data_IF_400377056419
#
_entry.id   IF_400377056419
#
_cell.length_a   1.000
_cell.length_b   1.000
_cell.length_c   1.000
_cell.angle_alpha   90.00
_cell.angle_beta   90.00
_cell.angle_gamma   90.00
#
_symmetry.space_group_name_H-M   'P 1'
#
loop_
_entity.id
_entity.type
_entity.pdbx_description
1 polymer ?
#
# COMPACT_ATOMS: atom_id res chain seq x y z
N UNK A 1 8.82 -3.42 12.49
CA UNK A 1 7.83 -4.35 12.30
C UNK A 1 8.32 -5.86 11.91
N UNK A 2 7.94 -7.04 12.78
CA UNK A 2 8.34 -7.74 12.34
C UNK A 2 8.01 -9.24 12.52
N UNK A 3 7.59 -9.92 11.14
CA UNK A 3 6.59 -10.70 11.94
C UNK A 3 6.97 -12.10 11.14
N UNK A 4 6.56 -12.94 11.13
CA UNK A 4 6.67 -14.56 11.59
C UNK A 4 5.82 -15.23 10.97
N UNK A 5 5.28 -15.68 10.39
CA UNK A 5 3.98 -16.88 9.93
C UNK A 5 4.36 -18.04 9.55
N UNK A 6 4.12 -19.34 10.00
CA UNK A 6 4.18 -20.76 9.83
C UNK A 6 2.91 -21.37 9.42
N UNK A 7 2.57 -22.39 8.65
CA UNK A 7 1.60 -23.51 8.26
C UNK A 7 2.38 -24.57 7.94
N UNK A 8 1.64 -25.67 7.38
CA UNK A 8 2.00 -26.84 7.00
C UNK A 8 2.76 -26.81 5.95
N UNK A 9 1.74 -25.68 5.25
CA UNK A 9 2.19 -25.41 3.86
C UNK A 9 3.27 -24.59 3.46
N UNK A 10 3.82 -23.34 4.20
CA UNK A 10 4.78 -22.34 4.31
C UNK A 10 5.13 -21.99 5.52
N UNK A 11 6.29 -21.24 5.30
CA UNK A 11 7.11 -20.37 6.38
C UNK A 11 7.50 -19.15 5.63
N UNK A 12 7.12 -17.88 6.48
CA UNK A 12 7.09 -16.75 5.87
C UNK A 12 7.75 -15.81 7.17
N UNK A 13 8.45 -14.95 6.28
CA UNK A 13 9.41 -14.12 7.55
C UNK A 13 9.29 -12.91 6.87
N UNK A 14 8.93 -11.67 7.58
CA UNK A 14 9.19 -10.07 7.00
C UNK A 14 9.84 -9.40 8.15
N UNK A 15 10.19 -7.95 7.83
CA UNK A 15 10.29 -6.89 8.32
C UNK A 15 10.15 -5.69 8.17
N UNK A 16 9.63 -4.44 8.73
CA UNK A 16 9.19 -3.32 8.32
C UNK A 16 10.35 -2.12 8.94
N UNK A 17 10.98 -1.31 8.77
CA UNK A 17 11.46 0.06 9.19
C UNK A 17 10.79 1.04 8.79
N UNK A 18 10.24 2.09 9.87
CA UNK A 18 9.45 3.09 9.30
C UNK A 18 10.46 4.34 10.14
N UNK A 19 10.67 5.38 8.92
CA UNK A 19 11.42 6.76 8.91
C UNK A 19 10.42 7.46 9.05
N UNK A 20 10.34 8.26 10.30
CA UNK A 20 9.63 9.79 9.97
C UNK A 20 10.15 11.12 10.47
N UNK A 21 10.60 12.02 9.79
CA UNK A 21 10.91 13.14 9.88
C UNK A 21 9.95 14.45 9.66
N UNK A 22 9.72 15.00 10.41
CA UNK A 22 9.09 16.24 10.30
C UNK A 22 9.96 17.34 10.64
N UNK A 23 10.11 18.78 9.53
CA UNK A 23 11.04 20.06 9.40
C UNK A 23 10.44 21.06 10.14
N UNK A 24 11.17 21.98 10.34
CA UNK A 24 10.57 23.28 10.92
C UNK A 24 9.88 23.81 10.31
N UNK A 25 9.92 23.53 8.96
CA UNK A 25 8.50 24.00 8.07
C UNK A 25 7.26 23.42 7.53
N UNK A 26 6.93 23.10 8.63
CA UNK A 26 5.90 21.56 8.80
C UNK A 26 5.93 20.74 7.31
N UNK A 27 7.19 20.53 6.84
CA UNK A 27 6.99 19.49 5.80
C UNK A 27 7.52 17.82 6.60
N UNK A 28 6.64 16.75 6.01
CA UNK A 28 6.86 15.94 6.98
C UNK A 28 7.96 14.91 5.64
N UNK A 29 8.59 14.40 5.85
CA UNK A 29 9.20 13.04 5.16
C UNK A 29 8.80 11.82 6.17
N UNK A 30 8.24 10.19 5.07
CA UNK A 30 8.21 9.32 5.68
C UNK A 30 8.78 8.21 4.62
N UNK A 31 9.50 7.92 4.99
CA UNK A 31 10.10 6.53 4.32
C UNK A 31 10.08 5.44 5.18
N UNK A 32 9.42 4.18 4.27
CA UNK A 32 8.95 2.90 4.79
C UNK A 32 10.11 1.81 4.02
N UNK A 33 10.75 1.18 4.50
CA UNK A 33 11.67 0.01 4.24
C UNK A 33 10.96 -1.38 4.34
N UNK A 34 10.66 -2.10 3.71
CA UNK A 34 9.86 -3.75 3.61
C UNK A 34 10.64 -4.71 2.93
N UNK A 35 10.99 -5.72 3.70
CA UNK A 35 11.89 -6.95 2.88
C UNK A 35 10.73 -8.12 4.01
N UNK A 36 10.78 -9.03 3.37
CA UNK A 36 9.77 -10.30 3.41
C UNK A 36 10.55 -11.20 2.36
N UNK A 37 10.18 -12.55 2.73
CA UNK A 37 10.59 -14.22 2.10
C UNK A 37 9.98 -15.49 2.92
N UNK A 38 10.24 -15.69 1.60
CA UNK A 38 9.46 -17.38 1.72
C UNK A 38 10.53 -18.19 2.58
N UNK A 39 10.81 -18.97 3.85
CA UNK A 39 11.35 -19.79 4.16
C UNK A 39 11.37 -21.21 3.51
N UNK A 40 10.28 -21.62 3.41
CA UNK A 40 9.93 -22.52 2.56
C UNK A 40 7.87 -22.10 1.83
N UNK A 41 7.86 -22.45 0.89
CA UNK A 41 6.25 -22.31 0.40
C UNK A 41 6.34 -23.52 -0.62
N UNK A 42 4.89 -24.65 -0.15
CA UNK A 42 5.04 -25.73 -1.25
C UNK A 42 3.39 -25.39 -2.18
N UNK A 43 3.11 -24.14 -1.49
CA UNK A 43 1.69 -24.04 -2.36
C UNK A 43 2.16 -22.97 -3.92
N UNK A 44 1.04 -23.43 -4.51
CA UNK A 44 1.48 -22.37 -6.04
C UNK A 44 0.16 -21.35 -6.10
N UNK A 45 -0.20 -21.11 -5.02
CA UNK A 45 -1.69 -20.21 -4.93
C UNK A 45 -0.84 -18.62 -5.04
N UNK A 46 -1.20 -17.81 -4.93
CA UNK A 46 -1.12 -16.40 -4.43
C UNK A 46 -1.73 -16.33 -3.22
N UNK A 47 -3.00 -16.97 -2.25
CA UNK A 47 -3.10 -17.04 -1.24
C UNK A 47 -1.48 -17.11 -0.18
N UNK A 48 -1.73 -16.11 0.45
CA UNK A 48 -0.37 -15.82 1.68
C UNK A 48 0.90 -15.47 1.13
N UNK A 49 0.60 -14.86 0.05
CA UNK A 49 1.77 -13.99 -0.47
C UNK A 49 2.08 -12.68 0.01
N UNK A 50 3.24 -11.97 -0.46
CA UNK A 50 3.32 -10.77 -0.24
C UNK A 50 2.46 -9.87 -1.32
N UNK A 51 1.45 -9.02 -0.78
CA UNK A 51 0.77 -8.23 -1.79
C UNK A 51 1.73 -7.33 -1.95
N UNK A 52 1.84 -6.86 -3.21
CA UNK A 52 2.16 -5.32 -3.64
C UNK A 52 1.65 -4.59 -3.83
N UNK A 53 0.42 -3.94 -4.32
CA UNK A 53 -0.65 -2.96 -4.24
C UNK A 53 -1.89 -3.07 -3.30
N UNK A 54 -1.87 -4.24 -3.19
CA UNK A 54 -3.16 -4.79 -2.51
C UNK A 54 -3.11 -6.32 -1.63
N UNK A 55 -3.58 -6.30 -0.56
CA UNK A 55 -3.54 -7.04 0.44
C UNK A 55 -4.31 -8.66 -0.32
N UNK A 56 -3.22 -9.86 -0.31
CA UNK A 56 -3.52 -10.93 -0.52
C UNK A 56 -3.63 -12.02 0.42
N UNK A 57 -3.51 -11.92 1.81
CA UNK A 57 -3.74 -12.57 2.91
C UNK A 57 -5.51 -12.06 3.36
N UNK A 58 -6.13 -12.28 3.18
CA UNK A 58 -6.96 -11.87 3.97
C UNK A 58 -7.70 -12.63 4.96
N UNK A 59 -7.18 -13.99 5.92
CA UNK A 59 -6.75 -14.34 7.07
C UNK A 59 -6.51 -13.40 8.10
N UNK A 60 -5.09 -13.00 7.93
CA UNK A 60 -4.39 -12.26 8.20
C UNK A 60 -4.56 -10.51 8.30
N UNK A 61 -4.94 -9.99 6.90
CA UNK A 61 -5.20 -8.49 6.74
C UNK A 61 -6.81 -7.83 7.47
N UNK A 62 -6.29 -6.27 7.26
CA UNK A 62 -7.38 -5.73 7.67
C UNK A 62 -8.65 -6.10 6.97
N UNK A 63 -10.10 -5.96 8.00
CA UNK A 63 -11.26 -5.64 6.96
C UNK A 63 -11.24 -4.47 6.31
N UNK A 64 -11.97 -4.49 5.24
CA UNK A 64 -11.79 -3.04 4.37
C UNK A 64 -13.25 -3.30 3.80
N UNK A 65 -13.76 -2.39 3.19
CA UNK A 65 -15.47 -2.50 2.31
C UNK A 65 -15.06 -2.80 1.26
N UNK A 66 -15.22 -3.87 0.64
CA UNK A 66 -15.17 -4.12 -1.05
C UNK A 66 -13.99 -5.27 -1.21
N UNK A 67 -13.86 -5.73 0.53
CA UNK A 67 -12.74 -6.39 -0.08
C UNK A 67 -12.61 -7.70 -1.33
N UNK A 68 -13.41 -8.11 -1.96
CA UNK A 68 -13.70 -8.91 -3.09
C UNK A 68 -14.20 -8.05 -4.49
N UNK A 69 -13.95 -6.92 -3.85
CA UNK A 69 -14.40 -6.11 -5.33
C UNK A 69 -12.94 -5.64 -6.28
N UNK A 70 -13.13 -6.37 -7.98
CA UNK A 70 -12.10 -6.10 -8.52
C UNK A 70 -12.30 -4.77 -9.42
N UNK A 71 -13.71 -4.29 -9.72
CA UNK A 71 -13.96 -3.43 -10.37
C UNK A 71 -15.24 -2.40 -8.96
N UNK A 72 -15.28 -1.37 -9.84
CA UNK A 72 -16.74 -0.55 -9.06
C UNK A 72 -15.59 0.74 -8.32
N UNK A 73 -16.46 1.25 -7.12
CA UNK A 73 -15.87 2.33 -6.30
C UNK A 73 -14.75 1.85 -4.93
N UNK A 74 -15.49 0.55 -4.63
CA UNK A 74 -14.67 0.19 -3.49
C UNK A 74 -13.37 -0.52 -3.85
N UNK A 75 -13.46 -0.96 -5.17
CA UNK A 75 -11.68 -1.53 -5.86
C UNK A 75 -11.09 -0.33 -5.39
N UNK A 76 -11.04 0.76 -5.45
CA UNK A 76 -10.05 2.03 -5.52
C UNK A 76 -10.03 2.41 -3.80
N UNK A 77 -10.56 1.42 -3.06
CA UNK A 77 -10.02 1.96 -1.68
C UNK A 77 -8.70 1.24 -1.58
N UNK A 78 -7.86 2.00 -1.14
CA UNK A 78 -6.51 1.46 -0.60
C UNK A 78 -6.22 1.06 0.66
N UNK A 79 -5.61 -0.22 0.81
CA UNK A 79 -5.38 -0.63 1.82
C UNK A 79 -3.89 -0.79 2.16
N UNK A 80 -3.16 -0.25 2.67
CA UNK A 80 -2.02 -0.54 2.60
C UNK A 80 -1.17 -2.36 2.73
N UNK A 81 -1.20 -2.44 1.56
CA UNK A 81 -0.43 -4.16 1.78
C UNK A 81 1.05 -3.96 2.05
N UNK A 82 1.55 -4.90 2.28
CA UNK A 82 3.58 -5.42 2.42
C UNK A 82 4.28 -4.31 1.63
N UNK A 83 3.68 -4.29 0.03
CA UNK A 83 4.84 -3.97 -0.39
C UNK A 83 4.61 -1.76 -0.67
N UNK A 84 3.16 -1.20 -0.46
CA UNK A 84 2.61 -0.37 -0.29
C UNK A 84 2.18 0.52 -1.26
N UNK A 85 2.42 -0.35 -2.57
CA UNK A 85 2.52 0.40 -3.87
C UNK A 85 0.64 0.90 -3.85
N UNK A 86 0.56 2.40 -4.73
CA UNK A 86 -0.57 2.75 -4.55
C UNK A 86 -1.19 2.65 -6.43
N UNK A 87 -0.45 2.24 -7.33
CA UNK A 87 -0.88 1.95 -8.31
C UNK A 87 -0.86 0.42 -8.68
N UNK A 88 -2.12 -0.12 -9.48
CA UNK A 88 -2.31 -1.23 -9.90
C UNK A 88 -1.17 -2.03 -10.50
N UNK A 89 -0.77 -2.87 -10.29
CA UNK A 89 0.40 -3.82 -10.95
C UNK A 89 0.11 -4.71 -10.75
N UNK A 90 1.02 -5.46 -12.00
CA UNK A 90 0.76 -6.87 -12.77
C UNK A 90 2.67 -7.55 -13.00
N UNK A 91 3.11 -8.37 -11.82
CA UNK A 91 2.29 -8.85 -10.73
C UNK A 91 1.85 -8.52 -9.57
N UNK A 92 0.85 -8.31 -8.88
CA UNK A 92 0.24 -7.91 -7.60
C UNK A 92 0.84 -8.50 -6.49
N UNK A 93 1.61 -9.49 -6.55
CA UNK A 93 1.91 -10.43 -5.28
C UNK A 93 3.60 -10.89 -5.39
N UNK A 94 4.51 -11.50 -4.50
CA UNK A 94 5.20 -12.07 -4.09
C UNK A 94 5.38 -12.99 -3.64
N UNK A 95 5.59 -14.70 -4.06
CA UNK A 95 5.60 -15.83 -3.65
C UNK A 95 7.01 -16.41 -3.47
N UNK A 96 8.21 -15.93 -3.38
CA UNK A 96 9.09 -15.86 -2.81
C UNK A 96 10.11 -14.70 -1.98
N UNK A 97 10.32 -14.09 -3.21
CA UNK A 97 10.87 -12.66 -1.43
C UNK A 97 10.20 -11.11 -2.27
N UNK A 98 9.82 -10.35 -1.78
CA UNK A 98 9.55 -8.87 -2.25
C UNK A 98 10.54 -7.96 -1.05
N UNK A 99 11.41 -6.74 -1.67
CA UNK A 99 11.85 -5.66 -0.81
C UNK A 99 11.20 -4.60 -1.37
N UNK A 100 10.72 -3.56 -0.92
CA UNK A 100 9.85 -2.47 -1.24
C UNK A 100 10.46 -1.13 -0.78
N UNK A 101 10.42 0.00 -0.69
CA UNK A 101 10.94 1.27 -0.10
C UNK A 101 10.10 2.49 -1.04
N UNK A 102 9.23 2.54 0.05
CA UNK A 102 8.18 3.85 -0.11
C UNK A 102 8.37 4.98 1.07
N UNK A 103 8.23 5.93 -0.33
CA UNK A 103 8.82 7.57 0.21
C UNK A 103 7.47 8.59 0.17
N UNK A 104 7.57 9.63 1.05
CA UNK A 104 6.10 10.64 0.79
C UNK A 104 7.02 12.07 1.16
N UNK A 105 6.37 13.02 0.15
CA UNK A 105 7.06 14.33 0.84
C UNK A 105 5.89 15.10 1.01
N UNK A 106 5.90 15.41 2.09
CA UNK A 106 4.84 17.08 2.30
C UNK A 106 4.86 17.82 1.86
N UNK A 107 4.87 18.65 0.58
CA UNK A 107 4.92 20.00 -0.55
C UNK A 107 4.38 20.82 0.33
N UNK A 108 2.84 20.62 0.86
CA UNK A 108 1.95 21.56 1.56
C UNK A 108 1.22 21.05 2.76
N UNK A 109 0.90 21.57 3.45
CA UNK A 109 -0.55 20.68 4.58
C UNK A 109 -0.90 19.98 3.94
N UNK A 110 -1.51 20.09 3.22
CA UNK A 110 -2.19 18.82 2.60
C UNK A 110 -2.24 18.43 1.29
N UNK A 111 -1.15 18.41 0.91
CA UNK A 111 -0.22 17.88 -0.28
C UNK A 111 1.18 17.18 -0.20
N UNK A 112 0.85 15.96 -0.37
CA UNK A 112 2.23 14.92 -0.22
C UNK A 112 2.68 14.56 -1.75
N UNK A 113 3.84 14.55 -1.85
CA UNK A 113 4.28 13.89 -3.47
C UNK A 113 4.79 12.04 -2.75
N UNK A 114 4.64 10.96 -3.71
CA UNK A 114 5.28 9.62 -3.13
C UNK A 114 5.24 9.25 -4.32
N UNK A 115 6.66 8.06 -4.06
CA UNK A 115 7.21 7.24 -4.71
C UNK A 115 7.44 5.66 -4.01
N UNK A 116 7.19 5.09 -4.72
CA UNK A 116 7.33 4.00 -4.31
C UNK A 116 7.95 3.02 -5.41
N UNK A 117 9.13 1.99 -5.02
CA UNK A 117 9.88 1.54 -5.61
C UNK A 117 10.29 -0.15 -4.91
N UNK A 118 10.61 -1.30 -5.66
CA UNK A 118 10.37 -2.54 -5.34
C UNK A 118 10.96 -3.73 -6.39
N UNK A 119 11.57 -4.70 -5.33
CA UNK A 119 12.30 -5.73 -6.11
C UNK A 119 11.23 -7.37 -5.48
N UNK A 120 10.77 -7.40 -6.63
CA UNK A 120 9.61 -8.66 -6.18
C UNK A 120 9.81 -10.02 -7.15
N UNK A 121 10.05 -11.61 -6.67
CA UNK A 121 10.14 -12.45 -6.91
C UNK A 121 8.86 -13.42 -6.89
N UNK A 122 8.64 -14.13 -7.96
CA UNK A 122 7.94 -15.16 -8.48
C UNK A 122 8.78 -16.66 -8.39
N UNK A 123 7.95 -17.77 -8.09
CA UNK A 123 8.15 -19.03 -8.36
C UNK A 123 8.32 -19.01 -10.20
N UNK A 124 9.27 -19.58 -10.46
CA UNK A 124 9.87 -20.10 -11.76
C UNK A 124 9.39 -18.58 -12.89
N UNK A 125 9.68 -17.01 -12.41
CA UNK A 125 9.54 -16.02 -12.70
C UNK A 125 10.93 -15.75 -12.73
N UNK A 126 11.58 -14.24 -13.33
CA UNK A 126 12.45 -13.82 -13.78
C UNK A 126 12.26 -12.87 -12.35
N UNK A 127 13.33 -12.07 -11.89
CA UNK A 127 12.81 -10.94 -10.76
C UNK A 127 12.33 -9.77 -11.28
N UNK A 128 11.02 -9.23 -10.95
CA UNK A 128 10.21 -8.02 -11.20
C UNK A 128 10.79 -6.71 -10.55
N UNK A 129 11.35 -5.39 -11.31
CA UNK A 129 11.35 -4.05 -10.64
C UNK A 129 10.02 -3.47 -10.79
N UNK A 130 9.61 -2.93 -9.93
CA UNK A 130 8.19 -1.87 -9.41
C UNK A 130 8.73 -1.12 -8.97
N UNK A 131 7.80 -0.14 -9.30
CA UNK A 131 7.70 1.22 -9.47
C UNK A 131 6.36 2.01 -9.51
N UNK A 132 5.84 3.03 -8.55
CA UNK A 132 5.06 3.89 -9.11
C UNK A 132 5.54 5.20 -8.49
N UNK A 133 4.52 6.20 -8.91
CA UNK A 133 4.58 7.62 -7.85
C UNK A 133 3.61 8.43 -8.25
N UNK A 134 3.03 9.25 -7.52
CA UNK A 134 2.11 10.13 -7.47
C UNK A 134 2.06 11.29 -6.82
N UNK A 135 0.38 12.15 -6.82
CA UNK A 135 0.30 13.04 -5.61
C UNK A 135 -0.74 12.26 -4.77
N UNK A 136 -0.69 12.94 -2.95
CA UNK A 136 -1.47 12.46 -1.92
C UNK A 136 -1.81 13.58 -1.75
N UNK A 137 -3.54 13.21 -1.49
CA UNK A 137 -3.98 14.36 -0.81
C UNK A 137 -4.63 14.20 0.52
N UNK A 138 -3.83 14.57 2.01
CA UNK A 138 -4.36 14.28 3.10
C UNK A 138 -5.54 15.61 3.63
N UNK A 139 -6.96 15.52 3.03
CA UNK A 139 -8.45 16.27 3.19
C UNK A 139 -8.30 16.74 4.80
N UNK A 140 -8.36 15.20 5.13
CA UNK A 140 -8.44 15.18 6.49
C UNK A 140 -7.28 14.32 7.01
N UNK A 141 -6.22 14.49 7.97
CA UNK A 141 -5.64 13.76 8.61
C UNK A 141 -5.96 12.79 9.03
N UNK A 142 -5.70 11.66 9.10
CA UNK A 142 -5.31 10.03 9.26
C UNK A 142 -6.43 9.76 8.67
N UNK A 143 -7.93 10.28 8.10
CA UNK A 143 -9.18 10.01 8.21
C UNK A 143 -9.85 9.90 6.64
N UNK A 144 -9.50 10.92 5.84
CA UNK A 144 -9.50 10.85 4.15
C UNK A 144 -8.52 11.53 3.52
N UNK A 145 -7.74 10.76 2.62
CA UNK A 145 -6.64 10.88 2.16
C UNK A 145 -7.50 10.20 0.23
N UNK A 146 -6.46 10.91 -1.01
CA UNK A 146 -7.03 10.68 -2.18
C UNK A 146 -5.43 10.33 -2.69
N UNK A 147 -4.86 9.52 -3.51
CA UNK A 147 -4.00 9.31 -4.18
C UNK A 147 -4.16 9.29 -5.09
N UNK A 148 -3.42 10.11 -6.60
CA UNK A 148 -3.32 10.18 -8.19
C UNK A 148 -2.11 9.28 -8.31
N UNK A 149 -2.22 8.29 -8.84
CA UNK A 149 -1.13 7.93 -9.65
C UNK A 149 -0.65 8.54 -10.84
N UNK A 150 0.53 9.06 -10.94
CA UNK A 150 1.00 9.83 -12.13
C UNK A 150 2.03 8.85 -13.20
N UNK A 151 3.13 8.19 -12.44
CA UNK A 151 3.65 7.08 -13.38
C UNK A 151 3.99 5.81 -12.42
N UNK A 152 4.32 5.07 -13.04
CA UNK A 152 4.21 3.56 -12.95
C UNK A 152 4.55 2.43 -13.81
N UNK A 153 5.12 1.41 -13.75
CA UNK A 153 5.72 0.40 -14.57
C UNK A 153 4.43 -0.04 -16.05
N UNK A 154 3.32 0.93 -15.91
CA UNK A 154 2.05 1.05 -16.76
C UNK A 154 2.38 2.46 -17.53
N UNK A 155 3.83 2.96 -17.42
CA UNK A 155 3.90 4.50 -17.91
C UNK A 155 3.17 5.34 -17.52
N UNK A 156 2.58 6.28 -18.21
CA UNK A 156 2.17 7.72 -17.55
C UNK A 156 0.44 7.62 -17.22
N UNK A 157 0.18 7.04 -16.37
CA UNK A 157 -0.99 6.95 -15.61
C UNK A 157 -2.25 7.88 -15.63
N UNK A 158 -1.98 9.18 -15.71
CA UNK A 158 -2.76 10.25 -16.16
C UNK A 158 -3.34 10.22 -17.49
N UNK A 159 -2.50 10.15 -18.43
CA UNK A 159 -3.14 9.90 -19.84
C UNK A 159 -3.97 8.90 -19.99
N UNK A 160 -4.33 7.65 -19.01
CA UNK A 160 -4.42 6.64 -19.83
C UNK A 160 -5.98 6.34 -19.47
N UNK A 161 -6.58 5.77 -20.48
CA UNK A 161 -8.20 5.91 -20.59
C UNK A 161 -8.79 5.10 -19.04
N UNK A 162 -9.59 5.40 -18.74
CA UNK A 162 -10.15 5.49 -17.34
C UNK A 162 -9.81 5.67 -15.88
N UNK A 163 -8.72 6.83 -16.26
CA UNK A 163 -7.68 7.38 -14.94
C UNK A 163 -8.61 7.49 -13.58
N UNK A 164 -9.96 8.12 -13.32
CA UNK A 164 -10.83 7.95 -12.82
C UNK A 164 -10.67 6.98 -11.91
N UNK A 165 -11.23 5.69 -12.41
CA UNK A 165 -10.95 4.05 -11.84
C UNK A 165 -9.37 3.79 -10.99
N UNK A 166 -8.27 4.52 -11.18
CA UNK A 166 -7.15 4.48 -10.93
C UNK A 166 -6.66 5.02 -9.77
N UNK A 167 -7.59 6.66 -9.39
CA UNK A 167 -7.79 6.89 -8.46
C UNK A 167 -7.95 6.49 -6.72
N UNK A 168 -7.03 6.15 -6.18
CA UNK A 168 -7.04 5.29 -5.02
C UNK A 168 -7.71 6.36 -2.96
N UNK A 169 -8.37 5.93 -2.50
CA UNK A 169 -8.49 6.53 -1.39
C UNK A 169 -8.69 5.83 -0.48
N UNK A 170 -8.34 6.47 1.22
CA UNK A 170 -8.39 5.75 2.10
C UNK A 170 -9.80 6.65 2.74
N UNK A 171 -10.20 5.66 3.60
CA UNK A 171 -11.34 6.09 4.71
C UNK A 171 -10.83 5.38 5.77
N UNK A 172 -10.57 6.12 7.17
CA UNK A 172 -10.50 5.28 8.24
C UNK A 172 -11.84 5.88 9.42
N UNK A 173 -12.07 4.99 9.44
CA UNK A 173 -13.41 4.79 10.66
C UNK A 173 -12.91 4.62 11.95
N UNK A 174 -12.48 5.36 13.12
CA UNK A 174 -12.05 4.85 14.40
C UNK A 174 -13.51 5.38 15.39
N UNK A 175 -14.05 4.75 16.27
CA UNK A 175 -15.17 5.29 17.64
C UNK A 175 -14.88 6.53 17.92
N UNK A 176 -13.66 6.95 18.58
CA UNK A 176 -13.46 7.76 19.03
C UNK A 176 -13.35 8.96 18.11
N UNK A 177 -13.38 9.31 16.30
CA UNK A 177 -13.21 10.11 15.91
C UNK A 177 -15.11 10.20 15.34
N UNK A 178 -15.93 9.25 15.54
CA UNK A 178 -16.95 8.45 14.79
C UNK A 178 -17.55 9.75 16.37
N UNK A 179 -17.26 9.47 17.62
CA UNK A 179 -17.73 10.07 18.69
C UNK A 179 -17.45 11.92 19.21
N UNK A 180 -16.27 12.29 18.75
CA UNK A 180 -16.00 13.46 18.53
C UNK A 180 -16.95 14.35 17.30
N UNK A 181 -16.82 13.60 15.87
CA UNK A 181 -17.79 13.99 15.20
C UNK A 181 -19.25 14.34 15.51
N UNK A 182 -19.66 13.63 16.58
CA UNK A 182 -21.05 13.53 17.09
C UNK A 182 -20.92 14.89 18.30
N UNK A 183 -20.02 14.55 19.02
CA UNK A 183 -19.85 15.86 19.83
C UNK A 183 -19.61 17.19 19.23
N UNK A 184 -18.99 17.22 18.33
CA UNK A 184 -18.65 18.54 17.65
C UNK A 184 -17.26 19.13 18.28
N UNK A 185 -16.18 17.62 18.94
CA UNK A 185 -14.96 18.44 19.56
C UNK A 185 -13.83 17.98 18.50
N UNK A 186 -13.53 18.80 17.39
CA UNK A 186 -13.01 18.72 16.38
C UNK A 186 -11.21 19.08 16.75
N UNK A 187 -11.18 19.96 17.74
CA UNK A 187 -9.88 20.00 18.25
C UNK A 187 -9.34 19.39 19.90
#
# INVERSE_FOLDING_TARGET
MNDIQFSGDFGKLSGEVEYRRLFENNHKLNLRLYAGTFIYNTTNSDYFSFGLDRPTDYLFDYNFFGRSETTGFFSQQYVMAEGGFKSKLAPAYANQWMTTLNASYAIWNWIEVYGDIGLLKNKHQSEYFAYDSGIRLNLVPDYFELYFPVYSNNGWEITQNKYNEKIRFVITFSPKTLVNLFTRKWF
#
